data_IF_569905560982
#
_entry.id   IF_569905560982
#
_cell.length_a   1.000
_cell.length_b   1.000
_cell.length_c   1.000
_cell.angle_alpha   90.00
_cell.angle_beta   90.00
_cell.angle_gamma   90.00
#
_symmetry.space_group_name_H-M   'P 1'
#
loop_
_entity.id
_entity.type
_entity.pdbx_description
1 polymer ?
#
# COMPACT_ATOMS: atom_id res chain seq x y z
N UNK A 1 -8.01 -26.66 -8.22
CA UNK A 1 -7.68 -25.52 -8.29
C UNK A 1 -5.95 -25.68 -7.96
N UNK A 2 -4.93 -25.16 -8.62
CA UNK A 2 -3.71 -25.09 -8.60
C UNK A 2 -3.48 -24.71 -6.84
N UNK A 3 -2.19 -25.22 -6.91
CA UNK A 3 -1.93 -24.88 -5.33
C UNK A 3 -1.36 -23.27 -5.18
N UNK A 4 -1.67 -22.58 -3.98
CA UNK A 4 -1.51 -21.09 -4.06
C UNK A 4 0.25 -21.16 -4.15
N UNK A 5 0.32 -19.71 -5.05
CA UNK A 5 1.43 -19.61 -5.24
C UNK A 5 2.02 -18.57 -3.96
N UNK A 6 3.33 -18.92 -2.93
CA UNK A 6 4.03 -17.70 -2.07
C UNK A 6 4.93 -17.23 -2.82
N UNK A 7 5.01 -16.04 -2.19
CA UNK A 7 5.50 -14.83 -3.04
C UNK A 7 6.73 -15.54 -3.11
N UNK A 8 7.60 -15.89 -2.26
CA UNK A 8 9.09 -16.74 -1.93
C UNK A 8 9.08 -17.96 -1.87
N UNK A 9 7.68 -18.73 -1.98
CA UNK A 9 8.25 -20.18 -1.93
C UNK A 9 8.92 -20.57 -3.18
N UNK A 10 9.94 -21.35 -3.62
CA UNK A 10 10.50 -22.07 -4.88
C UNK A 10 9.09 -22.74 -5.04
N UNK A 11 9.22 -22.51 -6.65
CA UNK A 11 8.34 -23.45 -6.93
C UNK A 11 7.40 -24.82 -6.64
N UNK A 12 8.49 -25.73 -6.16
CA UNK A 12 8.76 -26.90 -5.50
C UNK A 12 7.77 -27.10 -4.34
N UNK A 13 7.48 -25.97 -3.15
CA UNK A 13 7.19 -26.39 -2.56
C UNK A 13 5.88 -26.87 -2.58
N UNK A 14 4.97 -26.66 -3.56
CA UNK A 14 3.73 -26.92 -4.01
C UNK A 14 3.45 -28.32 -4.46
N UNK A 15 4.66 -28.76 -4.71
CA UNK A 15 4.82 -30.20 -5.28
C UNK A 15 5.64 -31.39 -3.92
N UNK A 16 6.54 -30.99 -3.18
CA UNK A 16 6.82 -31.64 -2.17
C UNK A 16 6.39 -31.59 -1.06
N UNK A 17 5.57 -31.11 -0.61
CA UNK A 17 4.24 -31.23 0.70
C UNK A 17 3.47 -32.20 1.02
N UNK A 18 3.33 -32.97 -0.16
CA UNK A 18 2.69 -34.37 -0.48
C UNK A 18 1.29 -34.03 0.75
N UNK A 19 0.72 -32.66 -0.21
CA UNK A 19 -0.21 -31.84 -0.02
C UNK A 19 -0.67 -31.13 1.73
N UNK A 20 0.40 -30.88 2.23
CA UNK A 20 0.05 -30.77 3.61
C UNK A 20 1.09 -29.20 3.22
N UNK A 21 0.55 -28.31 4.46
CA UNK A 21 1.24 -27.40 4.66
C UNK A 21 2.39 -27.46 4.86
N UNK A 22 3.39 -25.63 4.89
CA UNK A 22 4.21 -25.85 5.07
C UNK A 22 4.64 -25.50 6.69
N UNK A 23 5.45 -26.69 7.42
CA UNK A 23 5.27 -26.07 9.11
C UNK A 23 5.15 -25.26 9.80
N UNK A 24 5.97 -24.36 9.27
CA UNK A 24 5.79 -22.49 9.45
C UNK A 24 4.17 -22.38 9.57
N UNK A 25 3.86 -22.29 8.40
CA UNK A 25 2.43 -21.80 8.53
C UNK A 25 1.15 -22.60 9.32
N UNK A 26 1.46 -23.55 9.62
CA UNK A 26 0.72 -24.73 9.94
C UNK A 26 0.41 -24.19 11.55
N UNK A 27 1.71 -24.01 12.21
CA UNK A 27 1.93 -23.14 13.33
C UNK A 27 1.22 -22.11 13.56
N UNK A 28 1.46 -21.25 12.50
CA UNK A 28 0.93 -19.73 12.93
C UNK A 28 -0.88 -20.10 12.56
N UNK A 29 -1.14 -21.12 11.76
CA UNK A 29 -2.87 -21.07 11.71
C UNK A 29 -3.34 -21.47 12.95
N UNK A 30 -2.49 -22.63 13.31
CA UNK A 30 -2.94 -23.05 14.54
C UNK A 30 -3.18 -22.22 15.96
N UNK A 31 -1.83 -21.10 15.96
CA UNK A 31 -1.76 -20.36 16.84
C UNK A 31 -2.93 -19.15 16.51
N UNK A 32 -3.27 -18.97 15.54
CA UNK A 32 -4.33 -17.64 15.28
C UNK A 32 -5.63 -18.34 15.86
N UNK A 33 -6.01 -19.75 15.20
CA UNK A 33 -7.56 -20.53 15.56
C UNK A 33 -7.43 -20.32 17.30
N UNK A 34 -5.92 -21.14 17.96
CA UNK A 34 -6.27 -20.62 19.27
C UNK A 34 -6.59 -19.62 20.00
N UNK A 35 -5.95 -18.67 20.13
CA UNK A 35 -6.17 -17.23 20.49
C UNK A 35 -7.03 -16.35 20.02
N UNK A 36 -7.55 -16.63 19.08
CA UNK A 36 -8.55 -15.30 18.30
C UNK A 36 -9.83 -16.32 18.27
N UNK A 37 -10.99 -15.82 18.86
CA UNK A 37 -12.40 -16.77 18.94
C UNK A 37 -12.93 -16.17 17.40
N UNK A 38 -12.97 -15.12 16.71
CA UNK A 38 -12.97 -14.58 15.41
C UNK A 38 -13.38 -16.24 14.75
N UNK A 39 -12.09 -16.36 14.50
CA UNK A 39 -11.42 -17.54 13.23
C UNK A 39 -12.67 -18.53 13.28
N UNK A 40 -12.40 -19.46 14.74
CA UNK A 40 -13.37 -20.46 15.26
C UNK A 40 -14.78 -20.42 14.60
N UNK A 41 -15.50 -19.14 14.84
CA UNK A 41 -17.29 -18.51 15.08
C UNK A 41 -17.23 -18.19 13.45
N UNK A 42 -15.60 -18.09 12.13
CA UNK A 42 -16.01 -17.85 11.11
C UNK A 42 -16.10 -19.55 10.36
N UNK A 43 -14.89 -19.79 10.56
CA UNK A 43 -15.20 -20.97 10.02
C UNK A 43 -14.34 -22.32 10.96
N UNK A 44 -15.09 -23.36 11.36
CA UNK A 44 -14.59 -24.64 12.33
C UNK A 44 -13.50 -25.53 11.59
N UNK A 45 -12.18 -25.35 11.68
CA UNK A 45 -11.52 -26.20 11.19
C UNK A 45 -11.01 -27.19 12.36
N UNK A 46 -11.18 -28.68 11.24
CA UNK A 46 -10.53 -29.82 11.97
C UNK A 46 -8.97 -29.87 11.32
N UNK A 47 -8.44 -29.77 12.73
CA UNK A 47 -6.87 -29.19 12.46
C UNK A 47 -5.81 -30.49 12.75
N UNK A 48 -6.43 -31.94 11.91
CA UNK A 48 -5.51 -32.89 12.15
C UNK A 48 -5.61 -33.72 10.78
N UNK A 49 -4.14 -33.74 10.27
CA UNK A 49 -3.26 -33.06 9.69
C UNK A 49 -3.70 -31.87 8.94
N UNK A 50 -3.36 -30.72 8.92
CA UNK A 50 -3.99 -29.56 8.14
C UNK A 50 -2.98 -29.58 6.75
N UNK A 51 -3.95 -29.74 5.72
CA UNK A 51 -3.79 -29.93 4.34
C UNK A 51 -3.66 -28.41 3.40
N UNK A 52 -3.33 -28.32 2.44
CA UNK A 52 -3.90 -27.45 1.43
C UNK A 52 -5.34 -27.24 0.97
N UNK A 53 -5.65 -28.39 0.67
CA UNK A 53 -7.24 -28.10 0.82
C UNK A 53 -7.90 -27.28 1.40
N UNK A 54 -7.90 -27.79 2.86
CA UNK A 54 -8.28 -27.45 4.26
C UNK A 54 -8.10 -25.84 4.31
N UNK A 55 -7.04 -25.49 3.95
CA UNK A 55 -6.27 -23.93 4.24
C UNK A 55 -7.00 -22.93 3.43
N UNK A 56 -7.32 -23.84 2.15
CA UNK A 56 -7.95 -22.82 0.88
C UNK A 56 -9.45 -22.66 1.16
N UNK A 57 -10.10 -23.52 1.60
CA UNK A 57 -11.47 -23.25 2.45
C UNK A 57 -11.55 -22.46 3.43
N UNK A 58 -10.90 -22.14 3.80
CA UNK A 58 -10.69 -21.00 5.08
C UNK A 58 -10.85 -19.81 4.25
N UNK A 59 -11.94 -18.93 4.82
CA UNK A 59 -12.71 -17.73 4.06
C UNK A 59 -11.61 -16.45 4.11
N UNK A 60 -11.60 -16.20 2.71
CA UNK A 60 -10.67 -15.08 3.07
C UNK A 60 -10.99 -13.86 4.27
N UNK A 61 -10.56 -12.83 5.03
CA UNK A 61 -11.24 -11.85 5.98
C UNK A 61 -10.80 -11.01 4.98
N UNK A 62 -11.62 -10.21 5.13
CA UNK A 62 -11.75 -8.20 4.67
C UNK A 62 -11.36 -7.40 5.89
N UNK A 63 -11.06 -6.31 5.56
CA UNK A 63 -11.43 -5.13 6.04
C UNK A 63 -13.04 -4.87 6.47
N UNK A 64 -13.71 -4.89 5.23
CA UNK A 64 -15.42 -4.54 5.79
C UNK A 64 -15.92 -5.50 6.92
N UNK A 65 -15.51 -6.83 6.98
CA UNK A 65 -16.01 -7.84 7.55
C UNK A 65 -14.60 -7.31 9.26
N UNK A 66 -13.79 -7.19 9.31
CA UNK A 66 -13.48 -6.56 10.78
C UNK A 66 -14.09 -5.01 11.00
N UNK A 67 -14.35 -4.49 10.10
CA UNK A 67 -14.85 -3.44 10.52
C UNK A 67 -16.41 -3.49 10.99
N UNK A 68 -17.13 -4.25 10.50
CA UNK A 68 -18.61 -4.77 10.99
C UNK A 68 -18.58 -5.63 11.87
N UNK A 69 -17.78 -6.36 12.65
CA UNK A 69 -17.36 -7.54 13.75
C UNK A 69 -16.71 -6.24 14.96
N UNK A 70 -15.88 -5.28 14.51
CA UNK A 70 -15.41 -4.64 15.49
C UNK A 70 -13.87 -5.58 15.55
N UNK A 71 -12.72 -4.85 16.30
CA UNK A 71 -11.78 -5.70 16.54
C UNK A 71 -11.92 -6.10 17.79
N UNK A 72 -12.92 -5.83 18.79
CA UNK A 72 -13.04 -6.60 19.78
C UNK A 72 -12.97 -8.05 19.40
N UNK A 73 -14.09 -8.39 18.28
CA UNK A 73 -14.30 -10.22 18.13
C UNK A 73 -13.01 -10.94 17.79
N UNK A 74 -11.77 -10.44 17.75
CA UNK A 74 -10.20 -11.04 17.81
C UNK A 74 -10.20 -11.62 19.56
N UNK A 75 -10.56 -11.25 20.36
CA UNK A 75 -10.06 -11.32 21.75
C UNK A 75 -11.25 -12.00 22.02
N UNK A 76 -10.86 -12.95 23.31
CA UNK A 76 -11.60 -13.98 24.44
C UNK A 76 -11.94 -13.02 25.43
N UNK A 77 -10.89 -11.97 25.98
CA UNK A 77 -10.73 -11.02 26.93
C UNK A 77 -10.63 -10.00 26.91
N UNK A 78 -11.16 -9.22 26.00
CA UNK A 78 -11.27 -7.65 25.54
C UNK A 78 -10.66 -7.10 27.11
N UNK A 79 -11.10 -7.31 28.34
CA UNK A 79 -10.76 -6.36 29.05
C UNK A 79 -9.14 -6.42 29.28
N UNK A 80 -8.69 -7.50 29.83
CA UNK A 80 -7.18 -8.03 29.24
C UNK A 80 -6.39 -7.01 27.97
N UNK A 81 -6.89 -6.62 26.98
CA UNK A 81 -6.31 -5.95 26.03
C UNK A 81 -6.16 -5.04 26.36
N UNK A 82 -7.50 -4.03 27.27
CA UNK A 82 -7.46 -2.75 27.57
C UNK A 82 -7.17 -2.12 28.91
N UNK A 83 -6.49 -3.46 29.73
CA UNK A 83 -5.54 -2.96 31.15
C UNK A 83 -3.95 -3.11 30.49
N UNK A 84 -3.80 -4.00 29.39
CA UNK A 84 -2.70 -4.03 28.62
C UNK A 84 -2.24 -3.20 28.07
N UNK A 85 -2.97 -2.14 27.37
CA UNK A 85 -3.21 -0.09 27.15
C UNK A 85 -2.37 0.39 28.57
N UNK A 86 -3.41 0.18 29.27
CA UNK A 86 -2.36 1.04 30.79
C UNK A 86 -1.27 0.70 30.71
N UNK A 87 -0.90 -0.62 30.81
CA UNK A 87 0.59 -1.44 31.13
C UNK A 87 1.46 -0.91 29.93
N UNK A 88 1.25 -0.32 28.87
CA UNK A 88 2.00 -0.56 27.37
C UNK A 88 2.23 -1.30 26.89
N UNK A 89 1.65 -2.55 27.08
CA UNK A 89 2.18 -4.02 26.74
C UNK A 89 1.26 -3.87 24.87
N UNK A 90 0.58 -3.25 24.70
CA UNK A 90 -0.48 -2.93 23.23
C UNK A 90 -0.31 -1.72 23.43
N UNK A 91 -0.44 -1.60 21.85
CA UNK A 91 -1.03 -0.09 21.21
C UNK A 91 -2.01 0.05 20.21
N UNK A 92 -2.63 1.03 19.63
CA UNK A 92 -3.79 0.64 18.93
C UNK A 92 -3.13 1.75 17.63
N UNK A 93 -3.69 1.34 16.75
CA UNK A 93 -3.13 2.53 15.27
C UNK A 93 -4.85 2.93 14.24
N UNK A 94 -5.11 3.48 13.75
CA UNK A 94 -6.22 3.45 12.66
C UNK A 94 -5.83 3.75 11.56
N UNK A 95 -6.53 2.27 10.50
CA UNK A 95 -6.24 2.50 8.90
C UNK A 95 -6.43 4.28 8.79
N UNK A 96 -5.77 4.53 7.62
CA UNK A 96 -6.07 5.41 6.91
C UNK A 96 -6.81 5.33 5.83
N UNK A 97 -7.93 5.36 6.05
CA UNK A 97 -8.89 4.70 4.88
C UNK A 97 -9.13 5.39 3.45
N UNK A 98 -8.73 4.89 2.62
CA UNK A 98 -9.33 5.62 1.49
C UNK A 98 -11.34 5.10 0.97
N UNK A 99 -11.45 4.30 1.82
CA UNK A 99 -12.56 3.59 2.56
C UNK A 99 -13.83 4.39 3.89
N UNK A 100 -14.82 4.51 3.27
CA UNK A 100 -15.43 4.89 4.32
C UNK A 100 -15.31 5.36 6.18
N UNK A 101 -14.53 3.88 6.50
CA UNK A 101 -14.85 3.80 7.69
C UNK A 101 -13.28 3.34 8.16
N UNK A 102 -12.66 3.58 8.83
CA UNK A 102 -11.03 3.24 9.70
C UNK A 102 -11.52 2.31 10.29
N UNK A 103 -10.55 1.60 10.68
CA UNK A 103 -10.25 0.12 11.08
C UNK A 103 -9.22 0.37 12.29
N UNK A 104 -9.83 -0.47 13.32
CA UNK A 104 -8.81 0.34 14.48
C UNK A 104 -8.09 -1.45 14.41
N UNK A 105 -7.01 -1.09 14.89
CA UNK A 105 -5.54 -1.94 15.16
C UNK A 105 -5.37 -2.13 16.42
N UNK A 106 -4.89 -3.51 16.71
CA UNK A 106 -4.34 -3.91 18.28
C UNK A 106 -3.07 -4.30 17.27
N UNK A 107 -2.10 -3.58 18.68
CA UNK A 107 -0.98 -4.65 18.32
C UNK A 107 0.20 -4.46 19.61
N UNK A 108 1.14 -5.38 19.55
CA UNK A 108 1.97 -5.45 20.87
C UNK A 108 2.81 -4.25 20.37
N UNK A 109 3.65 -3.57 21.80
CA UNK A 109 4.45 -2.72 21.84
C UNK A 109 5.27 -2.61 21.01
N UNK A 110 5.83 -2.07 20.54
CA UNK A 110 7.22 -2.74 19.45
C UNK A 110 7.18 -3.14 18.08
N UNK A 111 5.84 -3.64 17.96
CA UNK A 111 5.71 -4.93 16.52
C UNK A 111 5.94 -4.24 15.48
N UNK A 112 5.59 -2.18 15.36
CA UNK A 112 6.02 -1.95 14.11
C UNK A 112 7.40 -1.59 13.77
N UNK A 113 8.51 -1.28 14.90
CA UNK A 113 9.70 -1.49 14.87
C UNK A 113 10.88 -2.50 14.41
N UNK A 114 9.90 -3.75 14.78
CA UNK A 114 10.31 -4.88 14.23
C UNK A 114 10.32 -5.13 13.21
N UNK A 115 8.71 -4.97 12.73
CA UNK A 115 8.17 -4.94 10.99
C UNK A 115 9.10 -4.58 10.29
N UNK A 116 9.63 -3.13 10.84
CA UNK A 116 10.35 -2.01 9.84
C UNK A 116 12.18 -2.91 9.87
N UNK A 117 12.64 -2.77 10.96
CA UNK A 117 13.67 -4.06 11.22
C UNK A 117 14.00 -4.86 9.60
N UNK A 118 13.30 -6.43 9.86
CA UNK A 118 12.61 -7.06 9.28
C UNK A 118 12.49 -6.33 7.59
N UNK A 119 12.22 -5.22 7.58
CA UNK A 119 11.70 -5.10 5.86
C UNK A 119 13.47 -4.30 5.74
N UNK A 120 13.78 -3.53 6.47
CA UNK A 120 15.36 -2.65 6.57
C UNK A 120 16.70 -3.85 6.24
N UNK A 121 16.12 -4.95 6.84
CA UNK A 121 17.32 -6.40 6.47
C UNK A 121 17.39 -6.73 4.88
N UNK A 122 15.76 -7.33 4.77
CA UNK A 122 15.51 -7.55 3.27
C UNK A 122 15.58 -6.79 2.48
N UNK A 123 16.07 -5.42 2.10
CA UNK A 123 16.59 -4.46 1.20
C UNK A 123 18.59 -4.16 1.43
N UNK A 124 18.89 -4.49 0.16
CA UNK A 124 20.32 -4.34 -0.05
C UNK A 124 20.82 -2.54 0.11
N UNK A 125 19.80 -1.66 -0.24
CA UNK A 125 19.98 -0.33 0.16
C UNK A 125 20.18 0.02 1.84
N UNK A 126 18.65 -0.43 2.20
CA UNK A 126 18.32 0.21 3.53
C UNK A 126 19.34 -0.90 4.87
N UNK A 127 19.35 -1.90 4.52
CA UNK A 127 19.91 -2.58 5.41
C UNK A 127 21.43 -2.13 6.00
N UNK A 128 21.71 -0.57 5.39
CA UNK A 128 23.18 -0.38 6.14
C UNK A 128 22.42 0.45 7.31
N UNK A 129 21.25 0.28 7.74
CA UNK A 129 21.01 1.75 8.79
C UNK A 129 20.23 0.42 9.99
N UNK A 130 20.47 -0.47 9.62
CA UNK A 130 20.05 -1.62 10.66
C UNK A 130 21.31 -1.89 11.65
N UNK A 131 20.92 -1.79 12.81
CA UNK A 131 21.80 -1.64 13.90
C UNK A 131 22.54 -0.25 14.42
N UNK A 132 22.24 0.57 14.08
CA UNK A 132 23.45 1.85 14.44
C UNK A 132 22.42 3.11 14.43
N UNK A 133 22.67 4.26 15.25
CA UNK A 133 21.80 5.36 15.00
C UNK A 133 21.97 5.89 13.40
N UNK A 134 20.48 6.56 12.93
CA UNK A 134 20.91 7.55 11.98
C UNK A 134 19.82 8.44 12.15
N UNK A 135 19.87 9.33 11.05
CA UNK A 135 18.75 10.41 11.48
C UNK A 135 17.62 10.32 10.26
N UNK A 136 16.49 10.83 10.40
CA UNK A 136 15.52 10.22 9.44
C UNK A 136 14.79 11.52 9.15
N UNK A 137 14.02 11.85 8.47
CA UNK A 137 12.79 12.54 8.17
C UNK A 137 11.64 11.99 7.43
N UNK A 138 10.72 12.15 7.83
CA UNK A 138 9.22 11.65 7.35
C UNK A 138 8.66 12.99 6.96
N UNK A 139 7.92 12.73 5.70
CA UNK A 139 6.72 13.82 5.17
C UNK A 139 5.69 12.86 4.42
N UNK A 140 4.73 12.39 5.02
CA UNK A 140 3.67 11.84 5.13
C UNK A 140 2.73 12.54 5.58
N UNK A 141 0.97 11.69 5.16
CA UNK A 141 -0.44 12.01 6.25
C UNK A 141 -0.46 12.06 7.27
N UNK A 142 -0.48 12.49 7.67
CA UNK A 142 -0.59 13.12 9.59
C UNK A 142 -0.68 11.74 9.83
N UNK A 143 -1.89 11.71 9.60
CA UNK A 143 -3.07 10.48 10.61
C UNK A 143 -2.83 9.17 9.86
N UNK A 144 -1.70 8.38 9.42
CA UNK A 144 -0.99 7.79 8.75
C UNK A 144 0.42 7.26 9.05
N UNK A 145 1.15 8.10 9.49
CA UNK A 145 3.08 8.11 9.54
C UNK A 145 3.17 8.63 11.19
N UNK A 146 2.01 9.12 12.04
CA UNK A 146 2.32 9.35 13.23
C UNK A 146 1.37 9.57 14.38
N UNK A 147 1.29 8.92 15.57
CA UNK A 147 0.17 9.34 16.60
C UNK A 147 0.09 10.69 17.03
N UNK A 148 1.00 11.83 16.26
CA UNK A 148 0.31 13.13 16.14
C UNK A 148 -0.84 13.58 15.62
N UNK A 149 -1.72 14.29 16.85
CA UNK A 149 -3.00 15.02 16.40
C UNK A 149 -3.26 16.23 15.41
N UNK A 150 -3.92 15.72 14.35
CA UNK A 150 -3.93 16.39 12.96
C UNK A 150 -4.41 18.27 13.44
N UNK A 151 -4.79 17.68 14.54
CA UNK A 151 -5.79 19.41 14.77
C UNK A 151 -5.01 20.35 16.15
N UNK A 152 -3.78 19.80 16.57
CA UNK A 152 -2.79 19.76 17.47
C UNK A 152 -1.47 21.01 16.91
N UNK A 153 -1.48 22.05 17.71
CA UNK A 153 0.44 22.35 16.98
C UNK A 153 1.03 21.34 17.91
N UNK A 154 2.25 21.18 16.96
CA UNK A 154 3.22 20.00 17.64
C UNK A 154 4.90 21.01 17.28
N UNK A 155 4.61 21.60 18.31
CA UNK A 155 6.51 22.52 18.01
C UNK A 155 6.99 21.27 17.90
N UNK A 156 8.52 21.52 17.26
CA UNK A 156 9.75 20.91 17.49
C UNK A 156 9.64 21.07 19.22
N UNK A 157 10.75 20.06 20.06
CA UNK A 157 10.98 18.57 19.39
C UNK A 157 9.45 17.85 19.61
N UNK A 158 8.35 17.99 19.98
CA UNK A 158 7.22 17.13 19.74
C UNK A 158 7.13 16.50 18.48
N UNK A 159 7.78 16.11 17.56
CA UNK A 159 7.68 15.71 16.87
C UNK A 159 9.21 15.08 16.10
N UNK A 160 9.71 14.76 17.24
CA UNK A 160 11.19 14.34 16.86
C UNK A 160 10.99 13.15 17.69
N UNK A 161 11.25 11.95 17.55
CA UNK A 161 11.12 10.58 18.07
C UNK A 161 12.72 9.33 17.85
N UNK A 162 13.17 9.17 18.61
CA UNK A 162 14.67 8.47 18.40
C UNK A 162 15.33 8.95 17.14
N UNK A 163 15.44 9.94 16.59
CA UNK A 163 16.42 9.86 15.49
C UNK A 163 15.60 10.56 14.42
N UNK A 164 13.92 10.07 14.43
CA UNK A 164 12.90 10.79 13.03
C UNK A 164 12.09 12.09 13.39
N UNK A 165 12.65 12.84 12.71
CA UNK A 165 11.60 13.92 12.78
C UNK A 165 10.35 13.84 11.14
N UNK A 166 9.05 14.02 12.20
CA UNK A 166 8.06 14.32 11.28
C UNK A 166 8.00 16.05 10.87
N UNK A 167 7.78 15.79 9.05
CA UNK A 167 8.07 17.14 9.00
C UNK A 167 6.70 17.81 9.18
N UNK A 168 5.79 17.25 8.55
CA UNK A 168 4.55 18.64 8.49
C UNK A 168 3.49 18.17 9.51
N UNK A 169 2.70 19.37 9.32
CA UNK A 169 1.40 19.12 10.34
C UNK A 169 0.23 18.55 9.99
N UNK A 170 -0.27 18.75 8.73
CA UNK A 170 -1.29 18.45 8.20
C UNK A 170 -1.12 17.56 6.92
N UNK A 171 -2.67 17.03 6.41
CA UNK A 171 -2.55 16.47 5.49
C UNK A 171 -2.52 16.75 4.48
N UNK A 172 -2.80 17.63 4.03
CA UNK A 172 -2.62 18.32 1.92
C UNK A 172 -1.49 19.42 1.84
N UNK A 173 -0.68 18.32 1.19
CA UNK A 173 0.86 19.30 1.17
C UNK A 173 0.87 20.37 -0.03
N UNK A 174 -0.42 20.43 -0.86
CA UNK A 174 -0.73 21.50 -1.86
C UNK A 174 -1.49 22.85 -1.02
N UNK A 175 -2.27 22.33 -0.07
CA UNK A 175 -2.60 23.37 1.26
C UNK A 175 -1.46 24.00 1.80
N UNK A 176 -0.45 23.43 2.02
CA UNK A 176 0.42 24.32 2.67
C UNK A 176 0.71 25.53 2.35
N UNK A 177 0.98 26.40 3.69
CA UNK A 177 1.16 27.53 3.34
C UNK A 177 2.95 28.13 2.78
N UNK A 178 3.63 29.09 1.94
CA UNK A 178 4.65 29.02 2.00
C UNK A 178 5.73 28.72 3.39
N UNK A 179 5.13 29.61 4.60
CA UNK A 179 6.13 29.52 5.67
C UNK A 179 6.12 27.92 6.52
N UNK A 180 5.03 27.32 5.84
CA UNK A 180 5.11 25.81 6.38
C UNK A 180 6.23 25.06 5.82
N UNK A 181 6.41 25.22 4.02
CA UNK A 181 7.08 24.86 3.19
C UNK A 181 8.79 25.98 3.76
N UNK A 182 9.10 26.29 3.99
CA UNK A 182 9.99 27.25 4.61
C UNK A 182 10.52 26.45 6.02
N UNK A 183 9.68 26.31 6.84
CA UNK A 183 9.79 25.64 8.38
C UNK A 183 10.21 23.84 8.26
N UNK A 184 9.82 23.49 6.74
CA UNK A 184 10.36 21.68 6.67
C UNK A 184 11.37 21.57 5.84
N UNK A 185 11.50 22.62 5.39
CA UNK A 185 13.03 22.88 4.50
C UNK A 185 14.03 23.37 5.49
N UNK A 186 14.04 24.02 6.84
CA UNK A 186 14.64 24.45 7.51
C UNK A 186 15.13 23.53 8.31
N UNK A 187 14.08 22.68 8.92
CA UNK A 187 14.12 21.34 9.90
C UNK A 187 15.11 20.25 9.02
N UNK A 188 14.90 20.29 7.46
CA UNK A 188 15.12 19.00 6.66
C UNK A 188 16.47 19.45 6.95
N UNK A 189 17.20 20.58 6.49
CA UNK A 189 18.80 21.28 6.45
C UNK A 189 19.07 20.98 8.14
N UNK A 190 18.34 22.02 8.92
CA UNK A 190 18.99 21.56 10.28
C UNK A 190 19.49 19.61 10.95
N UNK A 191 18.19 19.06 9.92
CA UNK A 191 18.75 17.29 10.54
C UNK A 191 19.32 16.64 9.72
N UNK A 192 19.72 17.10 9.10
CA UNK A 192 20.78 16.62 7.48
C UNK A 192 20.44 15.17 7.66
N UNK A 193 18.92 14.74 7.46
CA UNK A 193 18.91 13.00 7.37
C UNK A 193 19.57 12.29 6.51
N UNK A 194 19.95 10.97 7.34
CA UNK A 194 20.55 9.95 5.68
C UNK A 194 19.10 9.08 5.25
N UNK A 195 18.42 9.59 5.99
CA UNK A 195 16.88 8.69 5.19
C UNK A 195 15.59 9.91 4.97
N UNK A 196 15.14 9.69 4.00
CA UNK A 196 14.33 10.43 3.59
C UNK A 196 12.79 9.67 3.41
N UNK A 197 11.91 9.42 4.29
CA UNK A 197 10.43 8.61 4.04
C UNK A 197 9.37 9.40 3.48
N UNK A 198 8.68 9.11 3.21
CA UNK A 198 7.19 9.49 2.81
C UNK A 198 6.77 9.39 1.72
N UNK A 199 5.36 10.03 1.61
CA UNK A 199 4.48 9.74 0.26
C UNK A 199 5.00 10.32 -0.44
N UNK A 200 4.96 9.81 -1.86
CA UNK A 200 5.18 9.91 -3.06
C UNK A 200 5.58 11.65 -3.35
N UNK A 201 4.02 11.87 -3.53
CA UNK A 201 4.06 13.75 -3.47
C UNK A 201 3.79 14.14 -2.90
N UNK A 202 4.26 14.08 -1.31
CA UNK A 202 4.30 15.12 -0.62
C UNK A 202 5.97 15.15 -0.88
N UNK A 203 6.72 13.81 -0.93
CA UNK A 203 8.32 14.23 -1.74
C UNK A 203 8.96 14.93 -2.77
N UNK A 204 7.42 14.44 -3.67
CA UNK A 204 7.36 15.40 -5.23
C UNK A 204 7.46 16.85 -4.45
N UNK A 205 7.07 17.41 -3.81
CA UNK A 205 6.55 18.92 -3.40
C UNK A 205 7.65 19.07 -2.50
N UNK A 206 8.16 18.45 -1.82
CA UNK A 206 9.59 19.05 -1.08
C UNK A 206 10.65 18.74 -2.03
N UNK A 207 10.79 18.29 -2.51
CA UNK A 207 11.62 18.11 -3.51
C UNK A 207 11.63 19.40 -4.19
N UNK A 208 10.41 19.98 -4.55
CA UNK A 208 10.00 21.55 -5.08
C UNK A 208 10.54 22.52 -4.67
N UNK A 209 10.11 22.45 -3.22
CA UNK A 209 9.95 23.54 -2.09
C UNK A 209 11.83 23.56 -1.77
N UNK A 210 12.85 22.85 -1.95
CA UNK A 210 13.68 22.37 -1.83
C UNK A 210 14.61 23.47 -2.53
N UNK A 211 14.69 22.65 -3.82
CA UNK A 211 14.96 23.42 -5.34
C UNK A 211 14.68 25.06 -4.95
N UNK A 212 13.44 25.25 -5.25
CA UNK A 212 12.87 26.98 -4.77
C UNK A 212 13.52 27.62 -4.10
N UNK A 213 13.81 27.05 -3.04
CA UNK A 213 15.16 27.91 -1.51
C UNK A 213 16.29 27.17 -1.87
N UNK A 214 17.04 26.88 -2.91
CA UNK A 214 18.50 26.14 -3.44
C UNK A 214 18.91 25.93 -2.44
N UNK A 215 17.91 24.69 -1.40
CA UNK A 215 18.65 23.91 -0.44
C UNK A 215 18.82 22.40 -0.92
N UNK A 216 20.25 22.08 -0.55
CA UNK A 216 20.72 21.02 -0.74
C UNK A 216 20.81 20.20 1.05
N UNK A 217 20.86 18.53 0.45
CA UNK A 217 20.48 17.72 1.69
C UNK A 217 21.53 16.78 1.35
N UNK A 218 23.40 16.79 1.41
CA UNK A 218 24.09 15.99 0.64
C UNK A 218 24.20 14.94 1.48
N UNK A 219 23.58 14.76 2.20
CA UNK A 219 23.34 13.60 3.65
C UNK A 219 22.50 12.36 3.29
N UNK A 220 21.88 12.50 2.35
CA UNK A 220 20.57 11.55 2.12
C UNK A 220 21.17 10.61 1.21
N UNK A 221 21.15 9.57 2.13
CA UNK A 221 21.43 8.18 1.59
C UNK A 221 20.68 7.18 0.89
N UNK A 222 19.40 7.19 1.60
CA UNK A 222 17.85 6.40 0.89
C UNK A 222 16.90 7.09 0.59
N UNK A 223 16.13 7.23 -0.39
CA UNK A 223 14.80 7.89 -0.24
C UNK A 223 14.06 6.66 -0.10
N UNK A 224 12.50 6.41 1.13
CA UNK A 224 11.95 5.68 1.14
C UNK A 224 10.50 5.90 0.49
N UNK A 225 9.83 5.54 -0.51
CA UNK A 225 8.70 5.72 -0.89
C UNK A 225 7.53 4.87 -0.37
N UNK A 226 6.36 5.62 0.47
CA UNK A 226 5.58 4.55 0.87
C UNK A 226 4.47 5.15 1.19
N UNK A 227 3.11 4.77 1.81
CA UNK A 227 1.54 5.33 2.43
C UNK A 227 0.97 5.45 0.63
N UNK A 228 1.53 5.36 -0.61
CA UNK A 228 0.66 5.95 -1.67
C UNK A 228 1.79 4.84 -2.52
N UNK A 229 1.13 5.04 -4.13
CA UNK A 229 1.52 4.50 -5.20
C UNK A 229 2.97 5.98 -5.61
N UNK A 230 3.71 5.30 -6.17
CA UNK A 230 4.96 6.38 -7.12
C UNK A 230 4.21 6.09 -8.17
N UNK A 231 4.09 7.20 -9.32
CA UNK A 231 4.88 8.02 -10.15
C UNK A 231 5.93 7.98 -10.62
N UNK A 232 6.73 7.39 -11.92
CA UNK A 232 8.01 8.14 -12.21
C UNK A 232 8.14 9.32 -12.68
N UNK A 233 7.30 9.94 -12.49
CA UNK A 233 7.49 11.84 -12.73
C UNK A 233 7.72 12.34 -11.14
N UNK A 234 7.33 11.70 -9.80
CA UNK A 234 7.46 11.72 -8.71
C UNK A 234 9.07 11.15 -8.74
N UNK A 235 9.32 9.88 -8.82
CA UNK A 235 11.11 9.90 -9.04
C UNK A 235 11.57 10.79 -9.39
N UNK A 236 11.68 10.85 -10.90
CA UNK A 236 12.47 12.00 -10.99
C UNK A 236 12.34 13.20 -10.56
N UNK A 237 11.12 14.38 -9.64
CA UNK A 237 11.26 15.04 -9.34
C UNK A 237 12.30 14.73 -8.06
N UNK A 238 12.50 13.88 -7.43
CA UNK A 238 12.81 13.79 -6.24
C UNK A 238 14.16 13.11 -5.98
N UNK A 239 14.45 12.81 -7.47
CA UNK A 239 16.04 12.46 -7.84
C UNK A 239 16.52 13.83 -8.11
N UNK A 240 16.19 14.55 -8.82
CA UNK A 240 16.35 15.95 -8.95
C UNK A 240 17.00 17.00 -7.47
N UNK A 241 16.26 16.55 -6.50
CA UNK A 241 16.51 17.17 -5.20
C UNK A 241 17.45 16.25 -4.50
N UNK A 242 16.91 14.95 -4.48
CA UNK A 242 17.71 14.28 -3.57
C UNK A 242 18.58 13.14 -4.42
N UNK A 243 19.29 12.88 -4.86
CA UNK A 243 20.52 12.03 -6.04
C UNK A 243 20.58 11.00 -4.84
N UNK A 244 19.81 10.25 -4.22
CA UNK A 244 20.00 8.50 -3.51
C UNK A 244 18.88 7.78 -3.92
N UNK A 245 19.67 6.48 -4.06
CA UNK A 245 18.64 5.69 -4.18
C UNK A 245 17.25 5.79 -3.41
N UNK A 246 16.47 4.93 -4.69
CA UNK A 246 14.81 5.18 -3.89
C UNK A 246 14.31 3.87 -3.93
N UNK A 247 14.12 3.62 -2.50
CA UNK A 247 13.13 2.41 -2.14
C UNK A 247 11.51 2.27 -2.12
N UNK A 248 10.93 1.57 -2.57
CA UNK A 248 9.64 1.31 -2.28
C UNK A 248 8.88 -0.10 -1.27
N UNK A 249 8.55 0.85 -0.67
CA UNK A 249 8.74 -0.02 0.78
C UNK A 249 6.92 -0.35 1.07
N UNK A 250 6.74 -1.15 0.29
CA UNK A 250 4.78 -1.60 0.52
C UNK A 250 4.51 -2.23 1.93
N UNK A 251 3.55 -1.61 2.24
CA UNK A 251 2.81 -2.14 3.51
C UNK A 251 1.34 -1.86 3.86
N UNK A 252 0.78 -2.11 4.95
CA UNK A 252 -0.21 -1.84 5.70
C UNK A 252 -0.49 -1.27 6.83
N UNK A 253 -0.83 -0.94 7.53
CA UNK A 253 -0.92 -0.77 9.22
C UNK A 253 -1.42 -2.01 9.70
N UNK A 254 -2.83 -3.02 9.02
CA UNK A 254 -2.71 -3.92 9.58
C UNK A 254 -2.18 -5.46 9.55
N UNK A 255 -0.91 -5.32 8.51
CA UNK A 255 -0.34 -6.32 8.05
C UNK A 255 1.26 -6.08 8.41
N UNK A 256 1.85 -4.88 8.46
CA UNK A 256 2.90 -4.39 8.39
C UNK A 256 3.85 -4.69 7.43
N UNK A 257 4.88 -4.16 7.18
CA UNK A 257 5.77 -3.99 5.69
C UNK A 257 5.78 -5.54 4.99
N UNK A 258 5.43 -5.43 3.53
CA UNK A 258 4.88 -6.90 3.04
C UNK A 258 5.90 -6.76 1.74
N UNK A 259 6.38 -6.09 0.98
CA UNK A 259 7.39 -6.48 0.15
C UNK A 259 8.44 -4.82 0.28
N UNK A 260 9.27 -4.84 -0.27
CA UNK A 260 10.84 -3.79 -0.50
C UNK A 260 11.40 -4.16 -1.85
N UNK A 261 11.60 -3.37 -2.67
CA UNK A 261 12.42 -3.12 -3.89
C UNK A 261 13.28 -1.66 -4.16
N UNK A 262 13.85 -1.95 -5.59
CA UNK A 262 14.01 -0.74 -5.46
C UNK A 262 12.82 -0.21 -6.37
N UNK A 263 12.53 1.15 -5.90
CA UNK A 263 11.43 1.55 -6.68
C UNK A 263 11.38 2.04 -8.66
N UNK A 264 10.39 2.24 -8.89
CA UNK A 264 10.17 1.90 -10.41
C UNK A 264 10.85 0.31 -11.08
N UNK A 265 11.54 -0.72 -10.23
CA UNK A 265 12.02 -1.37 -11.04
C UNK A 265 11.08 -3.01 -10.49
N UNK A 266 11.18 -4.05 -11.43
CA UNK A 266 10.70 -5.25 -10.92
C UNK A 266 11.02 -6.11 -10.15
N UNK A 267 11.75 -5.61 -9.13
CA UNK A 267 12.80 -6.29 -8.41
C UNK A 267 12.14 -6.46 -6.98
N UNK A 268 11.07 -5.93 -6.50
CA UNK A 268 10.17 -6.09 -5.22
C UNK A 268 10.33 -7.37 -4.94
N UNK A 269 10.84 -7.95 -3.81
CA UNK A 269 10.54 -9.00 -2.95
C UNK A 269 9.99 -9.30 -1.65
N UNK A 270 8.96 -10.28 -1.53
CA UNK A 270 8.64 -10.66 0.06
C UNK A 270 9.11 -10.19 1.36
N UNK A 271 8.81 -9.81 2.22
CA UNK A 271 9.20 -9.82 3.17
C UNK A 271 9.14 -11.32 3.92
N UNK A 272 8.93 -12.07 3.87
CA UNK A 272 8.99 -13.56 4.51
C UNK A 272 8.62 -13.55 6.18
N UNK A 273 9.64 -12.64 6.88
CA UNK A 273 10.01 -12.41 7.94
C UNK A 273 9.20 -12.02 8.71
N UNK A 274 8.09 -10.87 8.06
CA UNK A 274 7.10 -10.34 8.14
C UNK A 274 5.61 -10.90 8.14
N UNK A 275 5.31 -11.47 7.28
CA UNK A 275 4.27 -12.56 7.09
C UNK A 275 4.12 -13.41 6.17
N UNK A 276 3.42 -14.26 6.04
CA UNK A 276 2.74 -15.55 4.57
C UNK A 276 2.64 -14.80 4.00
N UNK A 277 3.26 -14.74 2.41
CA UNK A 277 2.02 -13.80 1.64
C UNK A 277 1.35 -14.78 0.51
N UNK A 278 0.60 -15.09 0.43
CA UNK A 278 -0.62 -15.80 -0.46
C UNK A 278 -1.24 -15.11 -1.72
N UNK A 279 -0.47 -15.15 -2.85
CA UNK A 279 -1.02 -14.78 -4.08
C UNK A 279 -1.84 -15.35 -4.82
N UNK A 280 -2.45 -15.04 -5.27
CA UNK A 280 -4.21 -15.62 -5.72
C UNK A 280 -4.65 -14.59 -7.01
N UNK A 281 -4.20 -15.97 -8.57
CA UNK A 281 -4.35 -14.93 -9.44
C UNK A 281 -5.84 -14.39 -9.47
N UNK A 282 -5.46 -13.36 -10.30
CA UNK A 282 -6.49 -12.36 -10.29
C UNK A 282 -7.61 -12.26 -11.28
N UNK A 283 -8.64 -12.41 -10.92
CA UNK A 283 -9.73 -12.71 -11.69
C UNK A 283 -10.90 -11.50 -11.93
N UNK A 284 -10.80 -10.77 -13.13
CA UNK A 284 -12.15 -9.80 -13.06
C UNK A 284 -13.47 -10.32 -13.16
N UNK A 285 -14.15 -9.71 -12.26
CA UNK A 285 -15.53 -10.41 -12.32
C UNK A 285 -16.02 -11.05 -11.26
N UNK A 286 -14.97 -11.93 -10.53
CA UNK A 286 -15.25 -12.87 -9.30
C UNK A 286 -15.79 -11.69 -8.21
N UNK A 287 -16.95 -11.97 -7.92
CA UNK A 287 -17.55 -11.45 -6.35
C UNK A 287 -16.93 -12.72 -5.67
N UNK A 288 -16.26 -12.17 -4.54
CA UNK A 288 -15.61 -13.27 -3.81
C UNK A 288 -16.94 -13.61 -2.75
N UNK A 289 -17.29 -14.90 -3.05
CA UNK A 289 -17.82 -16.06 -2.28
C UNK A 289 -18.90 -16.02 -1.11
N UNK A 290 -18.28 -15.26 -0.43
CA UNK A 290 -18.57 -14.81 1.10
C UNK A 290 -19.25 -13.69 1.57
N UNK A 291 -19.86 -13.29 0.67
CA UNK A 291 -21.03 -12.00 0.87
C UNK A 291 -22.61 -13.59 1.59
N UNK A 292 -22.80 -13.16 2.73
CA UNK A 292 -23.63 -13.70 3.26
C UNK A 292 -25.10 -13.69 2.37
N UNK A 293 -25.64 -14.22 1.88
CA UNK A 293 -26.17 -14.71 0.89
C UNK A 293 -28.02 -14.38 1.18
N UNK A 294 -28.12 -12.68 0.41
CA UNK A 294 -29.33 -12.34 0.67
C UNK A 294 -30.09 -13.12 -0.32
N UNK A 295 -30.61 -13.89 -0.14
CA UNK A 295 -31.55 -14.71 -0.77
C UNK A 295 -32.28 -14.32 -2.27
N UNK A 296 -32.13 -14.10 -3.63
CA UNK A 296 -32.70 -14.02 -4.51
C UNK A 296 -32.45 -14.75 -5.41
N UNK A 297 -33.18 -16.02 -5.94
CA UNK A 297 -32.80 -17.46 -6.43
C UNK A 297 -32.69 -16.50 -8.31
N UNK A 298 -32.95 -15.25 -8.70
CA UNK A 298 -33.88 -14.87 -9.84
C UNK A 298 -32.30 -14.09 -10.71
N UNK A 299 -31.31 -13.86 -9.84
CA UNK A 299 -30.21 -13.07 -9.94
C UNK A 299 -29.21 -14.09 -10.51
N UNK A 300 -29.47 -15.60 -10.57
CA UNK A 300 -28.37 -16.59 -11.12
C UNK A 300 -28.30 -16.88 -12.58
N UNK A 301 -28.57 -16.53 -13.31
CA UNK A 301 -29.25 -16.76 -14.92
C UNK A 301 -28.32 -15.92 -15.81
N UNK A 302 -27.92 -15.10 -15.45
CA UNK A 302 -26.79 -13.84 -16.45
C UNK A 302 -25.42 -13.21 -16.22
N UNK A 303 -24.95 -14.64 -15.53
CA UNK A 303 -23.67 -14.65 -15.72
C UNK A 303 -22.48 -15.58 -16.54
N UNK A 304 -23.23 -15.88 -17.22
CA UNK A 304 -22.60 -16.90 -18.59
C UNK A 304 -21.66 -15.78 -19.31
N UNK A 305 -21.10 -14.56 -19.08
CA UNK A 305 -19.75 -14.22 -19.71
C UNK A 305 -18.87 -14.61 -19.83
N UNK A 306 -17.87 -15.33 -20.87
CA UNK A 306 -16.98 -16.02 -20.77
C UNK A 306 -16.66 -15.62 -20.16
N UNK A 307 -15.54 -17.00 -18.95
CA UNK A 307 -14.82 -16.31 -17.56
C UNK A 307 -13.27 -15.59 -18.58
N UNK A 308 -13.45 -14.79 -18.37
CA UNK A 308 -11.57 -13.81 -18.87
C UNK A 308 -10.79 -14.96 -18.48
N UNK A 309 -9.72 -15.09 -19.47
CA UNK A 309 -8.49 -15.55 -19.46
C UNK A 309 -7.78 -14.95 -17.84
N UNK A 310 -7.50 -16.22 -16.97
CA UNK A 310 -6.48 -15.82 -15.91
C UNK A 310 -5.49 -14.96 -16.58
N UNK A 311 -5.29 -14.01 -16.28
CA UNK A 311 -4.10 -12.97 -16.81
C UNK A 311 -2.48 -13.83 -16.13
N UNK A 312 -2.12 -14.16 -16.49
CA UNK A 312 -0.65 -15.01 -16.37
C UNK A 312 0.41 -13.69 -15.35
N UNK A 313 0.45 -13.77 -14.34
CA UNK A 313 1.25 -13.11 -13.33
C UNK A 313 1.02 -12.07 -12.72
N UNK A 314 -0.91 -11.63 -12.96
CA UNK A 314 -1.36 -10.78 -11.95
C UNK A 314 -2.00 -11.03 -10.30
N UNK A 315 -2.07 -10.68 -9.83
CA UNK A 315 -2.17 -11.22 -8.31
C UNK A 315 -2.25 -10.90 -7.50
N UNK A 316 -3.65 -10.78 -6.23
CA UNK A 316 -4.16 -9.88 -5.19
C UNK A 316 -3.56 -11.19 -4.12
N UNK A 317 -2.87 -10.33 -3.19
CA UNK A 317 -2.48 -10.47 -2.34
C UNK A 317 -2.97 -10.90 -0.76
N UNK A 318 -3.12 -11.97 -0.20
CA UNK A 318 -3.46 -12.66 0.76
C UNK A 318 -2.38 -12.49 1.85
N UNK A 319 -2.60 -12.28 3.04
CA UNK A 319 -1.80 -12.37 4.03
C UNK A 319 -2.40 -12.89 5.81
N UNK A 320 -1.38 -13.31 5.80
CA UNK A 320 -0.96 -14.15 7.16
C UNK A 320 -0.05 -13.69 8.01
N UNK A 321 -0.21 -13.37 9.22
CA UNK A 321 0.79 -12.15 9.79
C UNK A 321 1.57 -13.47 10.64
N UNK A 322 2.64 -13.31 11.12
CA UNK A 322 3.51 -14.25 11.70
C UNK A 322 3.89 -13.67 13.50
N UNK A 323 3.79 -14.47 14.07
CA UNK A 323 4.66 -14.27 15.42
C UNK A 323 3.89 -12.66 16.04
N UNK A 324 2.55 -12.55 15.56
CA UNK A 324 1.50 -11.59 15.51
C UNK A 324 0.08 -12.10 17.15
N UNK A 325 0.11 -11.50 18.47
CA UNK A 325 -0.41 -12.03 19.52
C UNK A 325 -1.55 -11.48 19.81
N UNK A 326 -1.57 -9.86 19.30
CA UNK A 326 -2.95 -9.25 19.17
C UNK A 326 -3.34 -9.01 17.68
N UNK A 327 -4.71 -9.22 17.18
CA UNK A 327 -5.37 -8.95 16.06
C UNK A 327 -4.65 -9.69 15.34
N UNK A 328 -4.17 -11.05 15.46
CA UNK A 328 -3.47 -11.61 14.33
C UNK A 328 -4.66 -12.21 12.90
N UNK A 329 -3.93 -11.60 11.65
CA UNK A 329 -4.88 -11.94 10.54
C UNK A 329 -4.49 -12.97 9.92
N UNK A 330 -5.09 -13.94 9.55
CA UNK A 330 -5.54 -15.12 8.48
C UNK A 330 -6.34 -14.86 6.97
N UNK A 331 -5.37 -14.96 6.39
CA UNK A 331 -5.67 -14.87 4.49
C UNK A 331 -6.67 -13.78 4.50
N UNK A 332 -6.04 -12.32 5.39
CA UNK A 332 -5.95 -11.55 4.94
C UNK A 332 -6.04 -10.82 3.70
N UNK A 333 -7.54 -10.44 2.69
CA UNK A 333 -7.23 -9.90 1.61
C UNK A 333 -7.30 -8.32 1.58
N UNK A 334 -5.78 -7.86 1.33
CA UNK A 334 -5.41 -6.83 1.45
C UNK A 334 -5.85 -5.73 0.54
N UNK A 335 -6.90 -5.97 -0.57
CA UNK A 335 -7.14 -5.40 -1.72
C UNK A 335 -6.34 -4.85 -2.80
N UNK A 336 -5.51 -5.01 -2.78
CA UNK A 336 -4.02 -4.64 -3.33
C UNK A 336 -3.56 -5.85 -4.85
N UNK A 337 -3.57 -5.38 -5.46
CA UNK A 337 -2.90 -6.18 -6.42
C UNK A 337 -1.12 -5.97 -6.93
N UNK A 338 -0.68 -6.99 -7.55
CA UNK A 338 1.11 -7.46 -7.74
C UNK A 338 0.95 -8.18 -9.14
N UNK A 339 1.75 -7.93 -9.68
CA UNK A 339 2.35 -8.32 -10.82
C UNK A 339 3.27 -8.87 -11.05
N UNK A 340 4.10 -10.87 -11.28
CA UNK A 340 5.13 -11.27 -11.05
C UNK A 340 6.06 -10.96 -12.04
N UNK A 341 7.13 -11.33 -12.05
CA UNK A 341 8.68 -11.19 -13.30
C UNK A 341 9.60 -12.07 -12.45
N UNK A 342 10.36 -12.13 -13.38
CA UNK A 342 11.47 -12.99 -13.32
C UNK A 342 12.48 -12.21 -12.29
N UNK A 343 12.28 -11.27 -11.79
CA UNK A 343 13.53 -10.65 -11.45
C UNK A 343 12.68 -10.44 -9.86
N UNK A 344 11.61 -10.37 -9.68
CA UNK A 344 10.74 -9.79 -8.38
C UNK A 344 9.21 -9.54 -8.65
N UNK A 345 8.56 -8.72 -8.09
CA UNK A 345 7.72 -8.21 -8.13
C UNK A 345 7.24 -6.62 -7.76
N UNK A 346 6.15 -6.34 -8.83
CA UNK A 346 5.33 -5.04 -9.10
C UNK A 346 4.40 -4.19 -8.60
N UNK A 347 4.03 -3.66 -7.74
CA UNK A 347 2.99 -3.51 -7.07
C UNK A 347 2.50 -2.92 -7.90
N UNK A 348 0.85 -3.01 -8.23
CA UNK A 348 -0.21 -2.05 -9.36
C UNK A 348 -0.43 -1.15 -8.70
N UNK A 349 -1.22 -1.70 -7.64
CA UNK A 349 -1.99 -0.73 -6.52
C UNK A 349 -3.45 -1.24 -5.41
N UNK A 350 -4.11 -0.32 -5.22
CA UNK A 350 -5.35 -1.01 -5.05
C UNK A 350 -6.24 -1.47 -6.41
N UNK A 351 -7.00 -2.77 -6.55
CA UNK A 351 -7.70 -3.34 -6.70
C UNK A 351 -8.91 -2.05 -8.19
N UNK A 352 -9.34 -1.42 -6.60
CA UNK A 352 -10.31 -0.07 -7.67
C UNK A 352 -9.76 1.16 -8.11
N UNK A 353 -8.33 1.12 -7.99
CA UNK A 353 -7.71 1.93 -9.20
C UNK A 353 -7.23 1.47 -10.36
N UNK A 354 -7.77 0.44 -10.63
CA UNK A 354 -6.85 -0.13 -11.67
C UNK A 354 -8.37 -0.60 -12.76
N UNK A 355 -7.98 0.21 -14.12
CA UNK A 355 -8.43 0.34 -15.53
C UNK A 355 -8.19 -1.48 -16.10
N UNK A 356 -9.67 -1.61 -17.03
CA UNK A 356 -9.49 -2.51 -17.52
C UNK A 356 -10.28 -2.37 -19.06
N UNK A 357 -9.37 -2.17 -20.06
CA UNK A 357 -10.19 -1.79 -21.62
C UNK A 357 -11.22 -3.30 -21.62
N UNK A 358 -11.64 -3.07 -23.06
CA UNK A 358 -12.53 -3.64 -23.81
C UNK A 358 -12.17 -4.95 -23.98
N UNK A 359 -10.77 -5.19 -24.12
CA UNK A 359 -10.25 -6.40 -25.30
C UNK A 359 -9.69 -7.36 -23.75
N UNK A 360 -10.43 -6.34 -22.23
CA UNK A 360 -9.65 -7.27 -21.12
C UNK A 360 -8.33 -6.90 -20.56
N UNK A 361 -7.80 -5.68 -21.36
CA UNK A 361 -5.92 -5.49 -21.05
C UNK A 361 -6.05 -4.82 -19.60
N UNK A 362 -5.22 -4.67 -18.91
CA UNK A 362 -5.21 -3.99 -17.62
C UNK A 362 -5.01 -2.54 -18.00
N UNK A 363 -4.68 -1.36 -17.42
CA UNK A 363 -4.15 -0.13 -17.63
C UNK A 363 -4.17 0.60 -15.61
N UNK A 364 -2.32 0.28 -15.42
CA UNK A 364 -2.03 0.74 -14.34
C UNK A 364 -1.56 2.17 -14.10
N UNK A 365 -1.49 2.47 -12.95
CA UNK A 365 -0.76 3.66 -13.05
C UNK A 365 0.83 3.96 -14.02
N UNK A 366 1.37 3.01 -14.09
CA UNK A 366 2.72 2.63 -14.49
C UNK A 366 2.50 2.85 -16.44
N UNK A 367 1.39 2.37 -16.53
CA UNK A 367 1.26 2.16 -17.99
C UNK A 367 0.66 3.68 -18.48
N UNK A 368 -0.03 4.42 -17.51
CA UNK A 368 -0.07 6.19 -17.93
C UNK A 368 0.99 6.51 -17.82
N UNK A 369 2.59 6.60 -16.87
CA UNK A 369 3.91 6.65 -16.72
C UNK A 369 4.30 6.57 -18.48
N UNK A 370 4.39 5.58 -18.42
CA UNK A 370 4.68 4.80 -20.00
C UNK A 370 4.18 5.54 -21.62
N UNK A 371 2.97 5.74 -21.00
CA UNK A 371 2.44 6.31 -22.68
C UNK A 371 2.44 8.26 -22.53
N UNK A 372 2.96 8.48 -21.29
CA UNK A 372 3.04 10.14 -21.44
C UNK A 372 3.93 10.31 -22.32
N UNK A 373 4.45 11.68 -23.02
CA UNK A 373 5.72 11.91 -23.47
C UNK A 373 6.59 12.27 -22.64
N UNK A 374 7.66 11.91 -23.59
CA UNK A 374 9.11 12.05 -23.27
C UNK A 374 9.35 13.38 -22.19
N UNK A 375 9.13 14.21 -22.67
CA UNK A 375 8.83 15.71 -22.41
C UNK A 375 7.72 16.24 -21.63
N UNK A 376 7.23 15.37 -21.18
CA UNK A 376 6.16 15.73 -20.17
C UNK A 376 6.40 15.44 -18.94
N UNK A 377 6.70 16.28 -18.38
CA UNK A 377 6.78 17.14 -16.17
C UNK A 377 6.13 17.31 -15.63
N UNK A 378 5.62 17.21 -14.42
CA UNK A 378 4.66 17.80 -13.68
C UNK A 378 5.13 17.21 -12.03
N UNK A 379 4.61 17.53 -11.04
CA UNK A 379 4.62 17.20 -9.87
C UNK A 379 3.73 16.09 -9.52
N UNK A 380 2.92 16.43 -9.68
CA UNK A 380 1.79 14.67 -9.89
C UNK A 380 0.17 15.11 -11.21
N UNK A 381 -0.22 13.74 -11.19
CA UNK A 381 -1.47 13.61 -11.92
C UNK A 381 -2.31 12.94 -11.52
N UNK A 382 -3.11 13.11 -11.94
CA UNK A 382 -4.79 11.90 -11.70
C UNK A 382 -5.09 11.78 -12.55
N UNK A 383 -5.46 10.50 -13.46
CA UNK A 383 -6.45 10.11 -14.43
C UNK A 383 -7.91 9.47 -14.21
N UNK A 384 -8.52 10.96 -14.89
CA UNK A 384 -10.19 10.18 -13.68
C UNK A 384 -11.32 9.74 -14.88
N UNK A 385 -11.83 8.88 -14.30
CA UNK A 385 -12.77 8.61 -15.64
C UNK A 385 -14.18 9.57 -15.13
N UNK A 386 -14.62 10.15 -16.15
CA UNK A 386 -15.98 10.97 -15.98
C UNK A 386 -17.49 10.27 -17.14
N UNK A 387 -16.75 9.11 -17.42
CA UNK A 387 -18.27 8.81 -18.27
C UNK A 387 -17.45 7.40 -18.88
N UNK A 388 -18.47 6.66 -19.63
CA UNK A 388 -17.58 5.33 -20.39
C UNK A 388 -16.62 5.41 -20.92
N UNK A 389 -16.78 6.56 -22.03
CA UNK A 389 -15.28 6.58 -22.62
C UNK A 389 -14.59 7.80 -22.70
N UNK A 390 -14.99 8.51 -21.71
CA UNK A 390 -14.59 10.13 -20.58
C UNK A 390 -14.04 10.36 -19.61
N UNK A 391 -12.63 10.45 -20.06
CA UNK A 391 -11.27 10.68 -19.02
C UNK A 391 -11.27 12.43 -19.12
N UNK A 392 -11.00 12.43 -17.96
CA UNK A 392 -10.09 13.68 -17.44
C UNK A 392 -8.89 13.45 -16.81
N UNK A 393 -7.80 14.22 -17.31
CA UNK A 393 -6.56 14.09 -16.88
C UNK A 393 -5.74 15.39 -16.30
N UNK A 394 -5.88 15.36 -15.04
CA UNK A 394 -5.33 16.91 -13.97
C UNK A 394 -3.56 16.05 -14.03
N UNK A 395 -3.00 17.29 -14.17
CA UNK A 395 -2.10 17.60 -13.32
C UNK A 395 -1.37 18.75 -13.34
N UNK A 396 -0.27 18.93 -12.28
CA UNK A 396 0.30 19.98 -11.54
C UNK A 396 1.49 19.75 -12.03
N UNK A 397 1.75 21.06 -12.56
CA UNK A 397 2.73 21.63 -13.02
C UNK A 397 3.43 22.91 -13.57
N UNK A 398 4.92 23.14 -13.16
CA UNK A 398 4.93 24.47 -13.56
C UNK A 398 5.29 25.55 -14.96
N UNK A 399 4.71 24.34 -16.07
CA UNK A 399 4.28 25.19 -17.20
C UNK A 399 3.56 24.29 -18.06
N UNK A 400 2.53 24.75 -19.07
CA UNK A 400 1.86 23.97 -19.27
C UNK A 400 1.98 22.89 -20.57
N UNK A 401 2.11 21.58 -20.48
CA UNK A 401 2.40 21.02 -21.46
C UNK A 401 1.83 21.35 -22.83
N UNK A 402 1.74 20.17 -23.88
CA UNK A 402 0.97 19.95 -25.14
C UNK A 402 -0.10 19.16 -24.86
N UNK A 403 -1.27 19.41 -24.43
CA UNK A 403 -2.10 18.99 -23.95
C UNK A 403 -3.07 17.93 -25.17
N UNK A 404 -2.71 18.42 -26.64
CA UNK A 404 -3.00 17.82 -27.64
C UNK A 404 -2.08 16.36 -27.61
N UNK A 405 -1.01 16.09 -27.56
CA UNK A 405 0.05 14.94 -27.68
C UNK A 405 -0.46 14.54 -26.18
N UNK A 406 -0.37 15.10 -25.17
CA UNK A 406 -0.85 13.84 -23.81
C UNK A 406 -2.07 13.35 -23.69
N UNK A 407 -3.24 14.00 -24.33
CA UNK A 407 -4.73 13.35 -24.94
C UNK A 407 -4.43 12.37 -25.84
N UNK A 408 -3.70 12.23 -26.74
CA UNK A 408 -3.97 11.64 -27.43
C UNK A 408 -3.24 10.24 -27.23
N UNK A 409 -1.91 10.44 -26.53
CA UNK A 409 -0.98 9.11 -25.90
C UNK A 409 -1.93 8.51 -25.15
N UNK A 410 -2.59 9.38 -24.21
CA UNK A 410 -3.25 8.68 -23.28
C UNK A 410 -4.40 8.02 -23.70
N UNK A 411 -5.45 8.65 -25.09
CA UNK A 411 -6.38 8.11 -25.35
C UNK A 411 -5.97 6.21 -26.34
N UNK A 412 -4.79 6.67 -26.72
CA UNK A 412 -4.24 5.63 -27.46
C UNK A 412 -4.09 4.57 -26.20
N UNK A 413 -3.33 5.11 -25.03
CA UNK A 413 -3.33 3.97 -23.94
C UNK A 413 -4.68 3.78 -23.79
N UNK A 414 -5.89 4.39 -23.56
CA UNK A 414 -6.91 3.35 -22.96
C UNK A 414 -7.64 2.57 -24.08
N UNK A 415 -7.73 2.93 -25.56
CA UNK A 415 -8.48 2.21 -26.19
C UNK A 415 -10.21 2.38 -26.38
N UNK A 416 -10.38 2.22 -27.18
CA UNK A 416 -12.28 1.89 -27.20
C UNK A 416 -12.68 3.06 -27.54
N UNK A 417 -11.80 4.35 -28.62
CA UNK A 417 -12.82 5.24 -28.38
C UNK A 417 -12.79 6.24 -27.56
N UNK A 418 -11.53 6.35 -26.30
CA UNK A 418 -11.71 7.24 -25.31
C UNK A 418 -11.30 8.49 -25.71
N UNK A 419 -11.85 9.48 -24.86
CA UNK A 419 -11.67 10.74 -25.14
C UNK A 419 -11.07 11.81 -23.77
N UNK A 420 -9.89 11.98 -23.73
CA UNK A 420 -9.37 12.38 -22.87
C UNK A 420 -8.96 14.06 -22.64
N UNK A 421 -9.32 14.64 -21.60
CA UNK A 421 -9.19 16.51 -21.36
C UNK A 421 -8.28 16.28 -20.98
N UNK A 422 -7.22 16.73 -21.32
CA UNK A 422 -5.67 17.47 -20.21
C UNK A 422 -5.99 18.94 -19.56
N UNK A 423 -5.84 18.76 -18.38
CA UNK A 423 -5.71 20.16 -17.36
C UNK A 423 -4.55 20.29 -16.38
N UNK A 424 -4.05 21.33 -16.65
CA UNK A 424 -3.17 21.84 -15.53
C UNK A 424 -4.32 22.55 -14.42
N UNK A 425 -3.50 22.18 -13.67
CA UNK A 425 -4.38 22.41 -12.16
C UNK A 425 -3.29 23.35 -11.39
N UNK A 426 -3.72 23.59 -9.88
CA UNK A 426 -2.44 24.71 -9.24
C UNK A 426 -2.76 23.55 -7.98
N UNK A 427 -4.10 22.31 -7.84
CA UNK A 427 -4.18 21.58 -6.44
C UNK A 427 -5.19 20.31 -7.05
N UNK A 428 -4.43 19.43 -6.51
CA UNK A 428 -5.29 18.03 -6.79
C UNK A 428 -5.41 17.69 -5.54
N UNK A 429 -6.93 17.71 -5.61
CA UNK A 429 -7.09 17.49 -3.85
C UNK A 429 -6.60 16.20 -3.77
N UNK A 430 -6.58 15.43 -2.42
CA UNK A 430 -6.49 14.37 -1.62
C UNK A 430 -7.56 13.60 -1.39
N UNK A 431 -7.94 12.68 -1.25
CA UNK A 431 -8.76 11.55 -0.60
C UNK A 431 -8.87 12.51 0.93
N UNK A 432 -10.23 11.71 1.45
CA UNK A 432 -10.13 12.55 2.97
C UNK A 432 -9.05 11.86 4.14
N UNK A 433 -8.39 10.75 3.73
CA UNK A 433 -7.07 10.15 4.42
C UNK A 433 -5.75 10.68 4.18
N UNK A 434 -6.07 11.62 2.95
CA UNK A 434 -4.72 12.51 2.65
C UNK A 434 -3.96 11.74 1.84
N UNK A 435 -4.43 10.47 1.18
CA UNK A 435 -3.78 9.93 0.40
C UNK A 435 -4.40 10.02 -1.03
N UNK A 436 -3.23 9.99 -1.91
CA UNK A 436 -3.66 10.54 -3.60
C UNK A 436 -4.11 8.96 -4.60
N UNK A 437 -4.46 9.36 -5.52
CA UNK A 437 -4.77 8.07 -6.59
C UNK A 437 -4.15 8.74 -7.75
N UNK A 438 -3.47 8.34 -8.46
CA UNK A 438 -2.72 8.59 -9.76
C UNK A 438 -4.09 7.92 -10.74
N UNK A 439 -4.88 6.83 -10.65
CA UNK A 439 -5.99 6.44 -11.78
C UNK A 439 -7.23 6.45 -10.60
N UNK A 440 -8.31 6.63 -11.47
CA UNK A 440 -9.87 7.10 -10.81
C UNK A 440 -10.34 6.33 -11.90
N UNK A 441 -10.61 4.60 -11.91
CA UNK A 441 -11.67 4.63 -13.11
C UNK A 441 -13.20 4.77 -12.00
N UNK A 442 -14.35 4.96 -12.47
CA UNK A 442 -15.75 5.10 -12.77
C UNK A 442 -15.84 3.63 -11.44
N UNK A 443 -16.67 3.85 -10.84
CA UNK A 443 -16.82 2.82 -9.36
C UNK A 443 -18.15 2.09 -10.31
N UNK A 444 -17.76 0.77 -10.53
CA UNK A 444 -18.70 -0.23 -11.38
C UNK A 444 -19.75 -0.65 -9.71
#
# INVERSE_FOLDING_TARGET
MPAPVFANAPESLGAATNGHLPPALEREVRKIYARSPLYGQRFPLHLEPLQWACYREIPALSKKEIVARGHQAFFADYAAIERGFAEKKFEYEHTGGTTQSPMTVVMEEGWWNAQTERAYLASPILRQFVGRPYRKCVLAPVGCSSNLCPYEDHPFPHRYFDGVVYLNLSSDPFAFPESEWDRIVLELRATQPEVIEGEPIYLSLLARAAQKRGVRVPSVKAVILTYGKASTQHGRRIAEAFPAPQVDLYGSTEAGYLFVGEAFKDNSRAIDANAFIELVPWQVGRVIPNAPSSADPERRVQDNAPCPQARENVFQIYVTTRDREAMPLLRYHTGDIVQRFPTGFRLLGREGNLFFRADGSLVSPTDIDAALPENFACWHYSLVQTGETRWDFHYVADHTANHREVESALAGLLGGGARVNAFRRRVIAPAASGKFSLLKPLAK
#
